data_IF_332278969524
#
_entry.id   IF_332278969524
#
_cell.length_a   1.000
_cell.length_b   1.000
_cell.length_c   1.000
_cell.angle_alpha   90.00
_cell.angle_beta   90.00
_cell.angle_gamma   90.00
#
_symmetry.space_group_name_H-M   'P 1'
#
loop_
_entity.id
_entity.type
_entity.pdbx_description
1 polymer ?
#
# COMPACT_ATOMS: atom_id res chain seq x y z
N UNK A 1 -8.84 1.34 5.15
CA UNK A 1 -8.51 0.42 5.70
C UNK A 1 -7.36 -0.47 4.95
N UNK A 2 -7.64 -1.42 4.23
CA UNK A 2 -6.38 -1.96 3.30
C UNK A 2 -5.18 -1.55 2.70
N UNK A 3 -5.82 -0.07 2.19
CA UNK A 3 -4.23 0.32 1.76
C UNK A 3 -3.18 1.00 2.69
N UNK A 4 -3.56 1.19 4.28
CA UNK A 4 -3.73 1.91 5.15
C UNK A 4 -2.55 0.67 5.79
N UNK A 5 -2.98 -0.60 5.51
CA UNK A 5 -2.25 -1.76 5.60
C UNK A 5 -0.79 -2.32 5.31
N UNK A 6 -1.53 -2.05 3.71
CA UNK A 6 -0.21 -1.86 2.48
C UNK A 6 0.72 -1.24 2.80
N UNK A 7 0.84 -0.08 2.85
CA UNK A 7 1.78 0.86 3.49
C UNK A 7 2.34 0.67 4.73
N UNK A 8 2.04 -0.21 5.90
CA UNK A 8 2.30 -0.50 6.67
C UNK A 8 3.27 -1.61 6.57
N UNK A 9 2.67 -2.20 6.03
CA UNK A 9 3.61 -4.09 5.58
C UNK A 9 4.94 -3.15 4.49
N UNK A 10 4.85 -2.37 3.64
CA UNK A 10 5.44 -1.87 2.86
C UNK A 10 6.83 -1.22 3.60
N UNK A 11 6.47 -0.54 4.77
CA UNK A 11 7.51 0.57 5.88
C UNK A 11 8.21 -0.98 6.84
N UNK A 12 7.27 -1.74 7.11
CA UNK A 12 7.92 -2.91 7.97
C UNK A 12 8.79 -3.86 7.15
N UNK A 13 9.26 -3.67 5.67
CA UNK A 13 9.87 -4.65 4.68
C UNK A 13 8.67 -6.17 4.74
N UNK A 14 7.43 -6.26 4.77
CA UNK A 14 6.84 -7.20 4.55
C UNK A 14 6.84 -7.10 3.16
N UNK A 15 7.16 -8.57 2.84
CA UNK A 15 6.44 -8.87 1.37
C UNK A 15 4.87 -9.03 0.89
N UNK A 16 4.17 -8.38 1.07
CA UNK A 16 2.52 -8.47 0.49
C UNK A 16 2.48 -7.61 -1.11
N UNK A 17 1.76 -8.09 -1.74
CA UNK A 17 0.90 -7.48 -3.13
C UNK A 17 0.52 -6.65 -2.84
N UNK A 18 0.41 -5.76 -3.51
CA UNK A 18 -1.39 -5.20 -3.75
C UNK A 18 -2.65 -5.73 -4.18
N UNK A 19 -2.21 -6.86 -4.93
CA UNK A 19 -3.28 -8.11 -5.53
C UNK A 19 -3.45 -8.80 -4.00
N UNK A 20 -2.70 -9.41 -3.64
CA UNK A 20 -2.79 -10.08 -1.70
C UNK A 20 -3.55 -9.27 -1.28
N UNK A 21 -3.56 -8.25 -1.04
CA UNK A 21 -4.41 -6.96 -0.17
C UNK A 21 -6.08 -7.25 -0.91
N UNK A 22 -5.87 -7.01 -1.49
CA UNK A 22 -7.20 -6.73 -2.56
C UNK A 22 -7.99 -7.71 -2.26
N UNK A 23 -7.55 -8.91 -2.70
CA UNK A 23 -8.16 -9.94 -2.73
C UNK A 23 -8.70 -10.33 -1.46
N UNK A 24 -7.93 -10.24 -0.15
CA UNK A 24 -8.33 -10.45 0.77
C UNK A 24 -9.51 -9.28 1.29
N UNK A 25 -8.98 -8.54 0.84
CA UNK A 25 -10.15 -7.11 1.14
C UNK A 25 -11.07 -7.11 0.14
N UNK A 26 -11.41 -7.99 -0.69
CA UNK A 26 -12.83 -7.93 -1.57
C UNK A 26 -12.72 -6.66 -2.41
N UNK A 27 -11.55 -6.27 -2.84
CA UNK A 27 -11.66 -4.54 -3.64
C UNK A 27 -10.49 -5.16 -4.79
N UNK A 28 -10.77 -4.08 -6.06
CA UNK A 28 -9.84 -4.12 -6.65
C UNK A 28 -8.16 -3.49 -6.14
N UNK A 29 -7.32 -4.15 -6.92
CA UNK A 29 -5.51 -3.77 -6.84
C UNK A 29 -6.04 -2.24 -7.37
N UNK A 30 -6.49 -1.66 -8.08
CA UNK A 30 -6.59 -0.44 -8.58
C UNK A 30 -7.22 0.55 -7.30
N UNK A 31 -7.85 0.04 -6.64
CA UNK A 31 -8.50 0.98 -5.39
C UNK A 31 -7.24 1.07 -4.59
N UNK A 32 -6.90 -0.06 -4.04
CA UNK A 32 -5.45 0.03 -3.75
C UNK A 32 -4.85 0.85 -3.81
N UNK A 33 -4.58 0.78 -5.54
CA UNK A 33 -3.27 1.64 -6.28
C UNK A 33 -3.48 2.79 -6.00
N UNK A 34 -4.67 3.58 -5.94
CA UNK A 34 -4.98 5.04 -6.10
C UNK A 34 -4.95 5.51 -4.20
N UNK A 35 -5.38 4.39 -3.27
CA UNK A 35 -5.53 5.14 -2.27
C UNK A 35 -4.23 5.00 -1.43
N UNK A 36 -3.16 3.95 -1.49
CA UNK A 36 -1.74 4.20 -1.32
C UNK A 36 -1.09 4.97 -2.11
N UNK A 37 -1.63 5.68 -2.85
CA UNK A 37 -0.52 7.03 -3.39
C UNK A 37 -1.10 7.98 -2.88
N UNK A 38 -2.57 8.34 -2.54
CA UNK A 38 -3.04 9.42 -1.94
C UNK A 38 -2.50 9.52 -0.55
N UNK A 39 -2.21 8.04 0.56
CA UNK A 39 -1.69 8.11 2.06
C UNK A 39 -0.05 8.66 2.00
N UNK A 40 0.89 8.03 0.79
CA UNK A 40 2.46 8.26 0.94
C UNK A 40 2.15 9.88 0.52
N UNK A 41 2.14 10.48 -0.23
CA UNK A 41 1.52 12.13 -0.27
C UNK A 41 1.28 12.81 0.23
N UNK A 42 -0.44 12.55 1.20
CA UNK A 42 -0.31 13.42 2.29
C UNK A 42 0.43 13.05 3.33
N UNK A 43 1.10 12.19 3.74
CA UNK A 43 2.23 11.13 4.97
C UNK A 43 3.46 11.90 4.69
N UNK A 44 3.83 12.40 3.70
CA UNK A 44 5.02 12.67 3.01
C UNK A 44 5.74 11.39 3.36
N UNK A 45 5.62 10.09 2.92
CA UNK A 45 6.22 8.99 3.02
C UNK A 45 6.68 8.49 2.08
N UNK A 46 6.73 9.10 0.77
CA UNK A 46 6.88 8.77 -0.53
C UNK A 46 8.55 7.97 -0.57
N UNK A 47 9.38 8.89 0.00
CA UNK A 47 11.19 8.23 -0.28
C UNK A 47 11.34 6.92 0.70
N UNK A 48 10.15 7.00 1.44
CA UNK A 48 10.39 5.34 2.63
C UNK A 48 9.86 4.28 2.15
N UNK A 49 9.05 4.34 0.86
CA UNK A 49 9.04 2.66 0.05
C UNK A 49 9.12 2.92 -1.34
N UNK A 50 10.43 3.64 -1.73
CA UNK A 50 11.39 3.68 -2.89
C UNK A 50 11.83 2.30 -3.37
N UNK A 51 12.62 1.75 -2.23
CA UNK A 51 13.29 0.80 -2.94
C UNK A 51 12.00 -0.91 -2.35
N UNK A 52 10.96 -1.14 -1.95
CA UNK A 52 9.88 -1.96 -1.60
C UNK A 52 9.29 -2.07 -2.50
N UNK A 53 8.52 -1.10 -3.63
CA UNK A 53 7.23 -1.33 -4.05
C UNK A 53 7.66 -2.09 -5.09
#
# INVERSE_FOLDING_TARGET
AAAALYVAALLNGEKKTQREVADIAGITEVTIRNRYKELLDKLGLQDKVKDVE
#
